data_IF_718384540379
#
_entry.id   IF_718384540379
#
_cell.length_a   1.000
_cell.length_b   1.000
_cell.length_c   1.000
_cell.angle_alpha   90.00
_cell.angle_beta   90.00
_cell.angle_gamma   90.00
#
_symmetry.space_group_name_H-M   'P 1'
#
loop_
_entity.id
_entity.type
_entity.pdbx_description
1 polymer ?
#
# COMPACT_ATOMS: atom_id res chain seq x y z
N UNK A 1 3.72 0.93 -29.12
CA UNK A 1 4.77 0.86 -29.10
C UNK A 1 5.82 0.29 -27.78
N UNK A 2 7.12 -0.15 -27.87
CA UNK A 2 7.72 -1.23 -27.26
C UNK A 2 7.93 -0.60 -25.45
N UNK A 3 7.48 -1.41 -24.60
CA UNK A 3 7.55 -0.96 -23.16
C UNK A 3 9.06 -0.98 -22.88
N UNK A 4 9.77 -0.17 -22.48
CA UNK A 4 10.89 -0.39 -22.07
C UNK A 4 11.26 -1.03 -21.17
N UNK A 5 12.13 -1.56 -21.15
CA UNK A 5 12.18 -2.98 -19.70
C UNK A 5 12.77 -2.11 -18.62
N UNK A 6 13.37 -0.79 -18.09
CA UNK A 6 14.10 -0.20 -17.49
C UNK A 6 12.45 0.60 -16.44
N UNK A 7 11.06 1.16 -17.18
CA UNK A 7 10.19 1.22 -16.89
C UNK A 7 9.10 0.36 -15.68
N UNK A 8 9.31 -1.45 -16.18
CA UNK A 8 8.97 -1.72 -15.16
C UNK A 8 9.84 -2.15 -14.23
N UNK A 9 11.70 -2.00 -14.04
CA UNK A 9 11.58 -1.98 -12.90
C UNK A 9 12.34 -0.78 -12.26
N UNK A 10 11.47 0.03 -12.32
CA UNK A 10 11.24 1.62 -12.14
C UNK A 10 9.91 1.17 -11.07
N UNK A 11 8.77 0.94 -11.91
CA UNK A 11 7.57 0.64 -11.21
C UNK A 11 7.56 -0.21 -9.88
N UNK A 12 8.33 -1.35 -10.23
CA UNK A 12 8.91 -2.36 -9.55
C UNK A 12 9.87 -1.62 -7.88
N UNK A 13 10.17 -0.68 -8.31
CA UNK A 13 11.27 -0.23 -7.32
C UNK A 13 9.87 0.75 -6.54
N UNK A 14 9.37 1.95 -7.57
CA UNK A 14 8.88 2.62 -6.86
C UNK A 14 7.20 2.20 -5.36
N UNK A 15 6.70 0.91 -5.64
CA UNK A 15 6.19 0.03 -4.32
C UNK A 15 6.86 -0.48 -3.17
N UNK A 16 8.39 0.13 -3.29
CA UNK A 16 9.00 0.40 -1.75
C UNK A 16 8.96 2.17 -1.35
N UNK A 17 8.33 2.69 -2.15
CA UNK A 17 8.63 4.21 -2.14
C UNK A 17 7.27 4.88 -1.33
N UNK A 18 7.16 5.11 -0.07
CA UNK A 18 6.00 5.50 0.25
C UNK A 18 5.23 6.63 -0.42
N UNK A 19 5.58 7.67 -0.97
CA UNK A 19 5.21 8.67 -1.23
C UNK A 19 5.15 8.93 -3.13
N UNK A 20 5.22 7.88 -3.48
CA UNK A 20 5.05 7.25 -5.00
C UNK A 20 3.49 6.67 -5.38
N UNK A 21 2.72 6.80 -6.42
CA UNK A 21 1.80 5.80 -6.90
C UNK A 21 2.14 4.89 -6.59
N UNK A 22 3.04 3.93 -7.20
CA UNK A 22 3.40 2.53 -7.02
C UNK A 22 3.35 1.81 -6.06
N UNK A 23 3.82 2.43 -4.74
CA UNK A 23 3.37 1.45 -3.53
C UNK A 23 1.46 1.77 -2.84
N UNK A 24 1.16 2.99 -3.32
CA UNK A 24 -0.08 2.87 -3.44
C UNK A 24 -0.90 1.72 -3.87
N UNK A 25 -0.82 1.75 -5.55
CA UNK A 25 -1.26 0.57 -6.28
C UNK A 25 -1.00 -0.57 -5.42
N UNK A 26 0.31 -1.05 -5.20
CA UNK A 26 0.89 -1.85 -4.63
C UNK A 26 -0.32 -2.75 -2.87
N UNK A 27 -0.06 -1.30 -2.38
CA UNK A 27 -1.36 -1.77 -1.39
C UNK A 27 -2.79 -1.94 -1.77
N UNK A 28 -3.19 -1.29 -2.71
CA UNK A 28 -4.23 -1.60 -2.96
C UNK A 28 -5.08 -2.86 -3.65
N UNK A 29 -3.34 -3.33 -4.44
CA UNK A 29 -3.74 -4.68 -5.36
C UNK A 29 -3.29 -5.67 -4.30
N UNK A 30 -2.98 -5.61 -3.19
CA UNK A 30 -2.69 -6.70 -1.68
C UNK A 30 -4.31 -6.94 -1.35
N UNK A 31 -5.16 -5.74 -0.93
CA UNK A 31 -6.09 -5.52 -0.35
C UNK A 31 -7.35 -5.42 -1.36
N UNK A 32 -7.62 -5.77 -2.29
CA UNK A 32 -7.93 -6.09 -3.06
C UNK A 32 -7.72 -8.20 -4.25
N UNK A 33 -6.71 -8.20 -3.42
CA UNK A 33 -6.65 -9.48 -3.93
C UNK A 33 -5.85 -9.35 -5.33
N UNK A 34 -5.81 -8.46 -6.41
CA UNK A 34 -5.56 -8.24 -7.62
C UNK A 34 -4.38 -8.39 -8.16
N UNK A 35 -4.76 -8.37 -9.11
CA UNK A 35 -3.05 -8.99 -10.62
C UNK A 35 -2.68 -7.66 -10.67
N UNK A 36 -1.83 -7.40 -11.26
CA UNK A 36 -1.01 -5.79 -12.25
C UNK A 36 -2.11 -5.49 -13.13
N UNK A 37 -2.19 -6.56 -13.59
CA UNK A 37 -3.52 -6.34 -15.29
C UNK A 37 -5.09 -6.33 -14.57
N UNK A 38 -5.24 -6.23 -13.47
CA UNK A 38 -6.64 -6.32 -13.06
C UNK A 38 -6.94 -5.11 -12.86
N UNK A 39 -5.46 -4.64 -11.95
CA UNK A 39 -5.64 -2.80 -11.71
C UNK A 39 -5.92 -2.45 -12.90
N UNK A 40 -4.46 -2.42 -14.08
CA UNK A 40 -4.67 -2.03 -15.03
C UNK A 40 -6.05 -1.81 -15.59
N UNK A 41 -6.93 -2.78 -15.70
CA UNK A 41 -8.27 -3.03 -16.19
C UNK A 41 -9.20 -2.05 -15.50
N UNK A 42 -9.08 -2.20 -14.25
CA UNK A 42 -9.81 -1.43 -13.38
C UNK A 42 -10.19 0.24 -13.88
N UNK A 43 -8.82 0.78 -13.92
CA UNK A 43 -8.08 2.07 -14.35
C UNK A 43 -8.76 2.64 -15.52
N UNK A 44 -9.01 1.35 -16.47
CA UNK A 44 -9.45 1.52 -17.85
C UNK A 44 -7.84 1.90 -18.82
N UNK A 45 -7.00 1.32 -18.34
CA UNK A 45 -5.42 1.70 -19.55
C UNK A 45 -4.78 0.22 -18.85
N UNK A 46 -3.65 0.71 -20.10
CA UNK A 46 -2.69 -0.48 -20.07
C UNK A 46 -2.11 -0.23 -19.23
N UNK A 47 -0.73 -1.77 -18.84
CA UNK A 47 -0.10 -2.16 -18.25
C UNK A 47 1.01 -1.27 -18.54
N UNK A 48 1.51 -0.99 -19.15
CA UNK A 48 2.63 0.34 -19.47
C UNK A 48 2.06 1.75 -19.21
N UNK A 49 1.01 2.36 -18.97
CA UNK A 49 0.17 3.39 -18.80
C UNK A 49 0.34 3.13 -17.18
N UNK A 50 -0.10 1.79 -16.38
CA UNK A 50 0.19 1.96 -14.96
C UNK A 50 1.50 1.66 -14.49
N UNK A 51 2.63 1.38 -15.00
CA UNK A 51 3.55 1.63 -15.00
C UNK A 51 4.23 2.88 -14.73
N UNK A 52 3.95 3.89 -16.00
CA UNK A 52 3.74 5.51 -16.05
C UNK A 52 3.39 6.05 -15.03
N UNK A 53 2.09 5.53 -14.52
CA UNK A 53 1.58 6.29 -13.21
C UNK A 53 2.06 5.44 -11.76
N UNK A 54 2.86 4.67 -11.87
CA UNK A 54 3.85 4.30 -10.61
C UNK A 54 4.61 5.09 -10.46
N UNK A 55 5.23 5.78 -11.37
CA UNK A 55 6.32 6.66 -11.16
C UNK A 55 5.87 8.02 -10.16
N UNK A 56 4.82 8.26 -10.88
CA UNK A 56 4.10 9.68 -10.15
C UNK A 56 4.39 9.73 -8.86
N UNK A 57 4.26 10.96 -7.98
CA UNK A 57 4.33 11.23 -6.72
C UNK A 57 3.00 10.78 -6.59
N UNK A 58 2.63 10.24 -4.98
CA UNK A 58 1.25 9.84 -4.37
C UNK A 58 1.03 11.31 -4.10
N UNK A 59 -0.89 11.88 -5.05
CA UNK A 59 -1.12 12.88 -4.26
C UNK A 59 -1.88 13.32 -2.91
N UNK A 60 -2.02 13.98 -2.36
CA UNK A 60 -1.89 13.97 -0.79
C UNK A 60 -2.52 15.44 -0.54
N UNK A 61 -2.77 15.64 1.22
CA UNK A 61 -3.27 17.29 1.46
C UNK A 61 -4.69 17.33 0.84
N UNK A 62 -5.26 18.76 0.83
CA UNK A 62 -6.25 19.63 0.57
C UNK A 62 -6.65 19.56 -0.96
N UNK A 63 -4.89 19.51 -1.19
CA UNK A 63 -4.92 19.05 -2.98
C UNK A 63 -5.74 18.06 -3.62
N UNK A 64 -5.68 17.31 -3.12
CA UNK A 64 -5.65 15.68 -3.58
C UNK A 64 -6.63 15.33 -4.73
N UNK A 65 -7.66 16.07 -4.85
CA UNK A 65 -8.68 15.66 -6.05
C UNK A 65 -7.62 16.56 -7.19
N UNK A 66 -7.48 17.79 -7.33
CA UNK A 66 -6.84 18.51 -7.98
C UNK A 66 -5.43 17.84 -8.91
N UNK A 67 -4.83 17.35 -8.03
CA UNK A 67 -3.62 16.83 -7.61
C UNK A 67 -3.97 15.23 -9.19
N UNK A 68 -4.82 14.38 -8.67
CA UNK A 68 -5.30 13.28 -8.95
C UNK A 68 -5.74 13.40 -10.41
N UNK A 69 -6.35 14.72 -10.51
CA UNK A 69 -6.73 14.87 -12.20
C UNK A 69 -5.97 15.15 -12.95
N UNK A 70 -5.07 16.07 -12.40
CA UNK A 70 -3.74 16.17 -13.21
C UNK A 70 -3.24 15.06 -13.49
N UNK A 71 -2.79 14.20 -12.80
CA UNK A 71 -2.34 13.12 -13.31
C UNK A 71 -2.89 11.98 -14.42
N UNK A 72 -4.42 11.82 -14.21
CA UNK A 72 -5.02 11.09 -15.08
C UNK A 72 -5.25 12.35 -16.82
N UNK A 73 -5.14 13.20 -16.23
CA UNK A 73 -5.42 13.42 -17.80
C UNK A 73 -4.10 13.60 -18.71
N UNK A 74 -3.14 13.69 -17.58
CA UNK A 74 -1.32 13.81 -18.18
C UNK A 74 -1.56 12.35 -18.90
N UNK A 75 -1.76 10.96 -18.57
CA UNK A 75 -1.64 10.14 -18.64
C UNK A 75 -2.90 9.18 -19.58
N UNK A 76 -3.86 10.19 -19.56
CA UNK A 76 -4.94 9.78 -20.60
C UNK A 76 -6.21 8.75 -19.96
N UNK A 77 -6.13 8.87 -18.52
CA UNK A 77 -6.43 7.46 -17.52
C UNK A 77 -7.99 7.99 -17.06
N UNK A 78 -8.95 7.33 -16.92
CA UNK A 78 -10.50 8.17 -16.33
C UNK A 78 -10.11 9.02 -14.62
N UNK A 79 -10.33 10.22 -14.43
CA UNK A 79 -9.75 10.45 -13.47
C UNK A 79 -10.50 10.20 -12.35
N UNK A 80 -11.98 9.93 -12.77
CA UNK A 80 -12.90 9.01 -11.62
C UNK A 80 -12.21 7.64 -11.29
N UNK A 81 -11.82 7.22 -12.00
CA UNK A 81 -11.45 5.65 -11.45
C UNK A 81 -10.63 5.64 -10.98
N UNK A 82 -9.32 6.41 -11.38
CA UNK A 82 -8.19 7.16 -10.33
C UNK A 82 -8.38 7.50 -9.07
N UNK A 83 -9.36 8.62 -8.67
CA UNK A 83 -10.09 8.79 -7.40
C UNK A 83 -10.67 7.95 -6.83
N UNK A 84 -11.15 7.03 -7.33
CA UNK A 84 -12.06 6.14 -6.90
C UNK A 84 -11.31 5.05 -6.05
N UNK A 85 -9.91 4.52 -7.14
CA UNK A 85 -9.13 3.25 -6.12
C UNK A 85 -8.02 4.15 -4.92
N UNK A 86 -7.98 5.98 -5.55
CA UNK A 86 -7.20 5.92 -4.40
C UNK A 86 -7.87 6.25 -2.80
N UNK A 87 -9.20 7.22 -3.26
CA UNK A 87 -9.95 7.05 -1.91
C UNK A 87 -9.95 6.20 -1.43
N UNK A 88 -10.23 4.56 -1.49
CA UNK A 88 -10.87 3.46 -1.27
C UNK A 88 -9.19 3.25 -0.17
N UNK A 89 -8.38 3.38 -0.69
CA UNK A 89 -7.06 3.15 0.14
C UNK A 89 -6.82 3.92 1.18
N UNK A 90 -7.00 5.56 1.03
CA UNK A 90 -7.08 6.33 1.96
C UNK A 90 -7.87 6.52 3.18
N UNK A 91 -9.33 5.51 3.11
CA UNK A 91 -10.50 5.07 4.08
C UNK A 91 -10.01 4.00 5.04
N UNK A 92 -8.89 3.44 4.21
CA UNK A 92 -8.46 2.21 4.78
C UNK A 92 -7.30 2.14 5.82
N UNK A 93 -6.22 3.41 5.42
CA UNK A 93 -5.34 3.98 6.10
C UNK A 93 -5.62 4.53 6.79
N UNK A 94 -6.52 5.50 7.13
CA UNK A 94 -7.19 6.16 8.55
C UNK A 94 -7.43 5.14 9.31
N UNK A 95 -8.42 3.77 9.10
CA UNK A 95 -9.25 3.44 9.66
C UNK A 95 -7.64 2.67 10.64
N UNK A 96 -6.83 2.09 9.90
CA UNK A 96 -5.91 1.28 10.53
C UNK A 96 -4.50 1.99 11.54
N UNK A 97 -4.51 3.56 11.16
CA UNK A 97 -4.03 4.42 11.64
C UNK A 97 -5.18 4.53 13.06
N UNK A 98 -5.99 4.77 13.17
CA UNK A 98 -7.03 4.91 14.92
C UNK A 98 -6.86 3.51 15.07
N UNK A 99 -6.60 2.23 14.52
CA UNK A 99 -6.95 1.05 15.25
C UNK A 99 -5.47 0.89 16.23
N UNK A 100 -4.19 1.16 15.16
CA UNK A 100 -2.88 1.23 15.80
C UNK A 100 -2.82 2.27 17.29
N UNK A 101 -3.34 3.32 17.30
CA UNK A 101 -3.70 4.13 18.30
C UNK A 101 -4.08 3.78 19.63
N UNK A 102 -5.29 3.31 19.52
CA UNK A 102 -5.86 2.40 20.31
C UNK A 102 -5.15 0.84 21.38
N UNK A 103 -3.72 0.82 20.62
CA UNK A 103 -3.33 -0.65 21.06
C UNK A 103 -1.85 -0.23 22.17
N UNK A 104 -1.65 0.89 22.28
CA UNK A 104 -0.73 1.37 23.26
C UNK A 104 -0.85 1.49 24.88
N UNK A 105 -2.14 0.79 25.15
CA UNK A 105 -2.47 0.66 26.50
C UNK A 105 -3.16 -0.64 26.84
N UNK A 106 -2.43 -1.95 26.34
CA UNK A 106 -2.83 -2.53 27.11
C UNK A 106 -1.60 -3.66 26.21
N UNK A 107 -0.28 -3.50 26.32
CA UNK A 107 0.91 -4.09 26.31
C UNK A 107 1.26 -4.15 28.31
N UNK A 108 -0.39 -4.52 29.02
CA UNK A 108 0.08 -5.54 29.73
C UNK A 108 1.07 -6.82 29.93
N UNK A 109 2.24 -6.24 30.53
CA UNK A 109 3.69 -7.64 30.28
C UNK A 109 2.71 -8.86 31.30
N UNK A 110 1.69 -9.96 30.58
CA UNK A 110 1.90 -10.89 30.94
C UNK A 110 2.94 -11.96 31.54
N UNK A 111 3.32 -11.56 32.64
CA UNK A 111 4.66 -12.82 33.43
C UNK A 111 3.91 -14.14 33.61
N UNK A 112 3.92 -14.95 32.39
CA UNK A 112 3.75 -16.35 32.51
C UNK A 112 4.31 -16.71 33.76
N UNK A 113 4.54 -17.36 34.85
CA UNK A 113 5.14 -17.84 35.61
C UNK A 113 4.98 -19.22 34.99
N UNK A 114 6.16 -19.83 34.49
CA UNK A 114 6.56 -20.63 34.03
C UNK A 114 7.16 -21.63 35.40
N UNK A 115 6.03 -22.48 36.24
CA UNK A 115 6.74 -23.26 37.16
C UNK A 115 7.57 -23.95 36.61
N UNK A 116 9.11 -24.47 37.09
CA UNK A 116 9.52 -25.56 37.21
C UNK A 116 10.17 -26.47 38.49
N UNK A 117 9.02 -27.17 38.80
CA UNK A 117 9.61 -28.32 39.62
C UNK A 117 10.21 -28.92 39.89
N UNK A 118 11.50 -29.42 40.44
CA UNK A 118 12.77 -30.02 40.68
C UNK A 118 12.87 -31.18 40.07
N UNK A 119 14.63 -31.22 39.96
CA UNK A 119 14.79 -32.83 39.86
C UNK A 119 16.04 -32.74 40.16
N UNK A 120 16.39 -33.78 41.39
CA UNK A 120 16.95 -34.34 42.47
C UNK A 120 18.81 -34.12 42.29
N UNK A 121 19.13 -33.60 43.71
CA UNK A 121 20.43 -33.99 43.80
C UNK A 121 20.66 -35.14 44.62
N UNK A 122 21.91 -35.62 44.12
CA UNK A 122 22.26 -37.22 45.17
C UNK A 122 23.82 -36.29 45.63
N UNK A 123 23.53 -35.79 46.50
CA UNK A 123 25.23 -35.76 47.47
C UNK A 123 25.82 -37.29 48.51
N UNK A 124 26.46 -37.64 47.82
CA UNK A 124 27.75 -38.58 48.16
C UNK A 124 28.94 -37.55 48.60
#
# INVERSE_FOLDING_TARGET
MTNPEWLELAARRSKSEAWMLGHAFDKYRQLEGMSEEGLAKELGCSVETLNWLALCRRPEGEHFNEQTTAIAERHGVDDYLLLQVLGRLKVVEVFQESSADGSAQQGGVLMAAQDRERDDEPQT
#
